data_IF_830621903341
#
_entry.id   IF_830621903341
#
_cell.length_a   1.000
_cell.length_b   1.000
_cell.length_c   1.000
_cell.angle_alpha   90.00
_cell.angle_beta   90.00
_cell.angle_gamma   90.00
#
_symmetry.space_group_name_H-M   'P 1'
#
loop_
_entity.id
_entity.type
_entity.pdbx_description
1 polymer ?
#
# COMPACT_ATOMS: atom_id res chain seq x y z
N UNK A 1 26.72 8.06 -78.95
CA UNK A 1 26.87 9.63 -78.18
C UNK A 1 26.80 8.80 -76.43
N UNK A 2 28.22 8.55 -76.31
CA UNK A 2 29.18 9.07 -75.92
C UNK A 2 29.03 9.98 -74.56
N UNK A 3 30.44 9.01 -73.45
CA UNK A 3 30.60 9.45 -72.63
C UNK A 3 30.08 10.41 -71.06
N UNK A 4 29.90 9.83 -70.17
CA UNK A 4 31.13 9.15 -69.22
C UNK A 4 31.80 9.74 -68.47
N UNK A 5 32.30 10.27 -67.60
CA UNK A 5 33.46 10.75 -66.90
C UNK A 5 33.28 11.88 -65.83
N UNK A 6 34.06 12.07 -65.08
CA UNK A 6 35.14 11.53 -64.22
C UNK A 6 34.58 12.76 -62.52
N UNK A 7 34.66 11.77 -61.78
CA UNK A 7 35.94 10.90 -60.61
C UNK A 7 35.88 12.45 -59.96
N UNK A 8 35.94 11.97 -57.98
CA UNK A 8 37.25 11.87 -57.37
C UNK A 8 36.70 11.17 -56.52
N UNK A 9 37.55 9.98 -55.87
CA UNK A 9 37.54 9.56 -54.67
C UNK A 9 38.93 8.94 -54.86
N UNK A 10 39.50 9.34 -53.43
CA UNK A 10 40.66 8.12 -53.28
C UNK A 10 40.79 7.95 -51.52
N UNK A 11 40.18 7.17 -51.15
CA UNK A 11 41.07 5.13 -51.24
C UNK A 11 42.34 5.62 -49.91
N UNK A 12 42.72 4.21 -49.76
CA UNK A 12 42.33 2.53 -49.76
C UNK A 12 43.12 1.97 -48.38
N UNK A 13 42.37 0.81 -48.13
CA UNK A 13 42.67 -0.46 -48.28
C UNK A 13 44.20 -0.84 -48.45
N UNK A 14 44.75 -1.98 -47.70
CA UNK A 14 44.35 -3.23 -48.42
C UNK A 14 44.46 -4.69 -46.85
N UNK A 15 43.96 -5.66 -46.99
CA UNK A 15 43.53 -7.01 -47.50
C UNK A 15 45.22 -7.70 -47.11
N UNK A 16 44.62 -9.05 -47.96
CA UNK A 16 43.17 -9.85 -48.02
C UNK A 16 43.60 -11.30 -47.95
N UNK A 17 43.08 -12.63 -48.35
CA UNK A 17 43.12 -13.72 -48.97
C UNK A 17 43.15 -14.89 -48.14
N UNK A 18 42.80 -16.57 -48.15
CA UNK A 18 42.08 -17.03 -49.11
C UNK A 18 41.88 -18.49 -48.77
N UNK A 19 40.87 -19.29 -48.99
CA UNK A 19 40.86 -20.59 -49.04
C UNK A 19 41.10 -21.72 -48.80
N UNK A 20 40.47 -23.09 -48.21
CA UNK A 20 40.72 -24.22 -48.35
C UNK A 20 40.93 -25.54 -46.92
N UNK A 21 39.80 -27.19 -47.34
CA UNK A 21 39.72 -27.87 -46.90
C UNK A 21 40.53 -28.89 -47.24
N UNK A 22 40.76 -29.98 -45.93
CA UNK A 22 40.85 -31.61 -46.21
C UNK A 22 42.10 -31.59 -44.52
N UNK A 23 41.21 -33.16 -43.87
CA UNK A 23 41.61 -34.07 -42.83
C UNK A 23 42.54 -34.62 -43.90
N UNK A 24 43.46 -35.94 -43.13
CA UNK A 24 43.32 -36.60 -41.78
C UNK A 24 45.09 -37.10 -41.20
N UNK A 25 44.51 -37.52 -39.92
CA UNK A 25 45.58 -38.63 -39.53
C UNK A 25 46.86 -38.99 -38.89
N UNK A 26 46.93 -38.90 -37.81
CA UNK A 26 48.41 -39.75 -37.26
C UNK A 26 49.74 -39.85 -36.81
N UNK A 27 49.98 -40.54 -35.80
CA UNK A 27 51.30 -40.90 -35.78
C UNK A 27 52.31 -39.84 -34.98
N UNK A 28 53.05 -39.96 -33.57
CA UNK A 28 53.70 -41.14 -33.10
C UNK A 28 54.11 -40.65 -31.52
N UNK A 29 53.95 -41.67 -31.23
CA UNK A 29 54.79 -41.15 -29.18
C UNK A 29 55.86 -43.05 -29.13
N UNK A 30 56.56 -43.04 -28.17
CA UNK A 30 56.48 -42.52 -27.01
C UNK A 30 57.92 -42.36 -25.90
N UNK A 31 58.24 -42.87 -24.80
CA UNK A 31 58.06 -42.07 -23.53
C UNK A 31 59.96 -42.16 -23.10
N UNK A 32 60.19 -42.11 -21.40
CA UNK A 32 59.22 -41.65 -20.48
C UNK A 32 59.88 -40.83 -19.12
N UNK A 33 59.26 -40.10 -18.29
CA UNK A 33 59.85 -40.36 -16.61
C UNK A 33 59.65 -39.02 -15.75
N UNK A 34 59.03 -39.46 -14.75
CA UNK A 34 58.54 -38.20 -13.62
C UNK A 34 59.82 -38.20 -12.88
N UNK A 35 59.66 -37.62 -11.63
CA UNK A 35 59.08 -36.71 -11.00
C UNK A 35 59.24 -35.10 -10.43
N UNK A 36 58.69 -34.11 -9.89
CA UNK A 36 58.33 -32.89 -8.86
C UNK A 36 59.63 -32.47 -8.52
N UNK A 37 58.80 -31.35 -8.73
CA UNK A 37 59.04 -30.62 -6.96
C UNK A 37 59.02 -28.80 -7.62
N UNK A 38 57.34 -28.18 -7.09
CA UNK A 38 57.53 -26.93 -6.33
C UNK A 38 57.06 -25.75 -8.06
N UNK A 39 56.02 -25.12 -7.05
CA UNK A 39 55.59 -23.96 -8.26
C UNK A 39 53.82 -23.44 -7.62
N UNK A 40 54.30 -22.72 -6.76
CA UNK A 40 53.04 -21.99 -6.16
C UNK A 40 52.68 -21.06 -7.12
N UNK A 41 51.33 -21.09 -7.74
CA UNK A 41 50.26 -19.54 -7.63
C UNK A 41 48.82 -20.24 -7.72
N UNK A 42 47.88 -19.99 -6.49
CA UNK A 42 47.52 -18.29 -6.45
C UNK A 42 46.17 -18.52 -7.93
N UNK A 43 45.22 -18.65 -7.41
CA UNK A 43 44.33 -18.61 -8.48
C UNK A 43 42.46 -18.56 -7.63
N UNK A 44 42.02 -18.37 -6.72
CA UNK A 44 41.39 -18.60 -5.86
C UNK A 44 40.35 -17.04 -6.16
N UNK A 45 39.81 -17.07 -7.44
CA UNK A 45 38.58 -15.84 -7.59
C UNK A 45 37.36 -15.96 -8.53
N UNK A 46 36.67 -17.35 -7.99
CA UNK A 46 35.30 -17.77 -8.72
C UNK A 46 34.19 -18.04 -8.41
N UNK A 47 34.58 -18.20 -7.00
CA UNK A 47 33.29 -19.29 -6.47
C UNK A 47 33.02 -18.25 -5.21
N UNK A 48 33.08 -17.08 -4.83
CA UNK A 48 32.42 -16.07 -3.88
C UNK A 48 31.51 -15.46 -5.17
N UNK A 49 31.47 -15.37 -6.28
CA UNK A 49 30.01 -15.01 -7.32
C UNK A 49 28.75 -15.67 -6.91
N UNK A 50 29.37 -17.21 -7.61
CA UNK A 50 28.02 -18.07 -7.41
C UNK A 50 27.58 -18.54 -6.10
N UNK A 51 28.16 -18.02 -4.87
CA UNK A 51 27.52 -18.29 -3.81
C UNK A 51 26.91 -17.37 -3.01
N UNK A 52 27.03 -15.73 -3.88
CA UNK A 52 26.34 -14.65 -3.69
C UNK A 52 25.24 -14.71 -4.26
N UNK A 53 25.57 -15.17 -5.78
CA UNK A 53 23.82 -15.28 -6.32
C UNK A 53 22.95 -16.15 -5.79
N UNK A 54 23.12 -17.20 -5.00
CA UNK A 54 22.48 -18.12 -4.63
C UNK A 54 21.94 -17.45 -3.17
N UNK A 55 22.86 -17.02 -2.41
CA UNK A 55 22.22 -16.08 -1.17
C UNK A 55 21.32 -14.78 -2.16
N UNK A 56 21.35 -14.27 -2.91
CA UNK A 56 20.37 -13.38 -3.19
C UNK A 56 19.42 -13.88 -3.89
N UNK A 57 19.09 -14.82 -4.67
CA UNK A 57 17.93 -16.03 -4.94
C UNK A 57 17.13 -16.25 -4.07
N UNK A 58 17.74 -16.76 -2.85
CA UNK A 58 17.38 -17.38 -1.71
C UNK A 58 16.65 -15.77 -0.87
N UNK A 59 17.46 -15.06 -0.74
CA UNK A 59 16.82 -13.95 -0.03
C UNK A 59 15.44 -13.42 -1.17
N UNK A 60 15.63 -12.78 -2.46
CA UNK A 60 14.44 -12.37 -3.32
C UNK A 60 13.35 -13.66 -2.70
N UNK A 61 13.41 -14.96 -2.89
CA UNK A 61 12.59 -15.93 -2.31
C UNK A 61 11.86 -15.87 -0.85
N UNK A 62 12.60 -15.64 -0.42
CA UNK A 62 12.32 -15.29 1.47
C UNK A 62 11.33 -14.13 1.42
N UNK A 63 11.75 -13.01 0.24
CA UNK A 63 11.22 -11.76 0.51
C UNK A 63 9.51 -11.88 -0.53
N UNK A 64 9.70 -12.82 -1.50
CA UNK A 64 8.85 -13.41 -1.93
C UNK A 64 7.92 -14.05 -1.26
N UNK A 65 8.15 -15.04 0.09
CA UNK A 65 7.49 -15.92 0.20
C UNK A 65 6.91 -15.21 1.99
N UNK A 66 8.18 -13.93 2.44
CA UNK A 66 7.89 -13.70 3.85
C UNK A 66 6.70 -12.30 3.77
N UNK A 67 6.62 -11.67 2.23
CA UNK A 67 6.26 -10.56 1.89
C UNK A 67 4.91 -10.57 2.16
N UNK A 68 4.08 -11.59 2.54
CA UNK A 68 2.62 -12.15 2.24
C UNK A 68 2.42 -12.17 4.04
N UNK A 69 3.06 -11.96 5.27
CA UNK A 69 2.82 -12.45 6.25
C UNK A 69 3.08 -11.75 7.42
N UNK A 70 3.04 -9.99 7.38
CA UNK A 70 3.27 -9.66 8.65
C UNK A 70 1.57 -7.94 7.88
N UNK A 71 0.35 -7.78 8.05
CA UNK A 71 -0.14 -8.34 9.35
C UNK A 71 -1.53 -9.17 9.73
N UNK A 72 -1.02 -10.15 10.04
CA UNK A 72 -2.48 -11.05 10.86
C UNK A 72 -2.28 -11.68 11.91
N UNK A 73 -1.53 -10.84 12.85
CA UNK A 73 -1.69 -11.19 14.23
C UNK A 73 -2.05 -10.39 15.21
N UNK A 74 -2.78 -9.20 14.40
CA UNK A 74 -4.03 -8.55 15.46
C UNK A 74 -5.28 -9.03 15.91
N UNK A 75 -5.39 -9.96 15.40
CA UNK A 75 -6.87 -11.06 15.06
C UNK A 75 -7.03 -12.19 16.69
N UNK A 76 -6.52 -11.98 17.45
CA UNK A 76 -6.12 -12.91 18.62
C UNK A 76 -6.37 -12.75 20.31
N UNK A 77 -6.04 -10.91 19.97
CA UNK A 77 -6.77 -10.80 21.53
C UNK A 77 -8.41 -11.05 21.68
N UNK A 78 -8.81 -11.80 22.77
CA UNK A 78 -10.00 -11.35 22.60
C UNK A 78 -9.93 -10.69 23.99
N UNK A 79 -10.73 -9.43 23.80
CA UNK A 79 -11.06 -8.67 25.35
C UNK A 79 -12.92 -8.52 24.58
N UNK A 80 -13.49 -8.47 25.76
CA UNK A 80 -15.30 -8.68 25.95
C UNK A 80 -16.05 -8.45 25.62
N UNK A 81 -17.14 -9.03 25.11
CA UNK A 81 -18.03 -8.68 24.57
C UNK A 81 -18.83 -8.05 25.13
N UNK A 82 -18.73 -6.52 24.63
CA UNK A 82 -19.88 -5.71 24.98
C UNK A 82 -20.59 -5.85 23.89
N UNK A 83 -22.08 -6.43 24.03
CA UNK A 83 -23.13 -6.16 23.27
C UNK A 83 -23.69 -5.22 22.73
N UNK A 84 -24.15 -5.78 21.31
CA UNK A 84 -25.46 -5.20 20.69
C UNK A 84 -25.14 -3.63 19.84
N UNK A 85 -24.30 -3.97 18.92
CA UNK A 85 -24.67 -3.40 17.60
C UNK A 85 -25.52 -4.27 16.89
N UNK A 86 -26.81 -4.05 16.27
CA UNK A 86 -27.64 -4.81 15.79
C UNK A 86 -27.01 -5.45 14.34
N UNK A 87 -26.30 -6.72 14.42
CA UNK A 87 -25.69 -7.30 13.10
C UNK A 87 -26.82 -7.41 12.20
N UNK A 88 -26.62 -6.60 10.93
CA UNK A 88 -27.93 -6.81 9.54
C UNK A 88 -27.84 -8.25 9.25
N UNK A 89 -29.07 -7.98 9.34
CA UNK A 89 -29.86 -9.97 9.61
C UNK A 89 -29.73 -9.87 8.06
N UNK A 90 -28.62 -10.39 7.48
CA UNK A 90 -28.29 -10.69 6.46
C UNK A 90 -29.04 -12.51 5.98
N UNK A 91 -30.37 -12.68 6.21
CA UNK A 91 -30.87 -14.01 6.16
C UNK A 91 -30.54 -14.95 6.51
N UNK A 92 -29.54 -15.05 7.10
CA UNK A 92 -28.76 -16.24 7.19
C UNK A 92 -27.54 -16.58 6.61
N UNK A 93 -27.16 -15.78 5.26
CA UNK A 93 -26.37 -15.49 4.56
C UNK A 93 -24.99 -15.43 5.32
N UNK A 94 -23.93 -15.74 5.28
CA UNK A 94 -22.64 -15.61 5.21
C UNK A 94 -21.85 -14.76 5.26
N UNK A 95 -22.24 -13.47 4.97
CA UNK A 95 -21.94 -12.23 4.88
C UNK A 95 -20.86 -11.80 4.47
N UNK A 96 -19.62 -11.85 5.87
CA UNK A 96 -18.50 -11.78 5.53
C UNK A 96 -17.36 -12.60 4.82
N UNK A 97 -17.81 -13.86 4.75
CA UNK A 97 -17.43 -14.87 3.99
C UNK A 97 -17.22 -14.60 2.22
N UNK A 98 -18.55 -14.24 2.21
CA UNK A 98 -19.49 -13.55 0.27
C UNK A 98 -18.08 -12.53 0.32
N UNK A 99 -18.29 -11.42 0.93
CA UNK A 99 -17.75 -10.47 0.97
C UNK A 99 -16.23 -10.78 0.13
N UNK A 100 -15.77 -11.28 1.05
CA UNK A 100 -13.78 -11.61 0.83
C UNK A 100 -13.80 -12.69 -0.38
N UNK A 101 -14.69 -13.63 -1.05
CA UNK A 101 -14.43 -14.32 -2.27
C UNK A 101 -15.12 -13.52 -3.42
N UNK A 102 -16.33 -12.21 -3.57
CA UNK A 102 -16.45 -11.42 -3.83
C UNK A 102 -14.98 -10.66 -4.34
N UNK A 103 -14.47 -10.60 -3.59
CA UNK A 103 -13.31 -9.46 -3.69
C UNK A 103 -12.64 -10.18 -4.23
N UNK A 104 -11.80 -11.81 -3.75
CA UNK A 104 -11.22 -11.96 -4.83
C UNK A 104 -11.36 -12.70 -6.07
N UNK A 105 -12.62 -12.67 -6.28
CA UNK A 105 -13.02 -12.79 -7.73
C UNK A 105 -12.35 -11.85 -8.90
N UNK A 106 -12.97 -10.62 -7.71
CA UNK A 106 -13.29 -9.09 -8.53
C UNK A 106 -11.64 -8.80 -8.68
N UNK A 107 -10.91 -8.87 -7.81
CA UNK A 107 -8.90 -9.29 -8.65
C UNK A 107 -8.81 -9.90 -9.82
N UNK A 108 -9.59 -10.83 -9.99
CA UNK A 108 -8.84 -11.71 -11.40
C UNK A 108 -9.92 -11.13 -12.83
N UNK A 109 -11.30 -10.53 -12.07
CA UNK A 109 -12.07 -10.07 -12.76
C UNK A 109 -11.56 -9.14 -13.53
N UNK A 110 -11.12 -7.94 -13.13
CA UNK A 110 -11.26 -6.74 -13.67
C UNK A 110 -9.50 -6.64 -13.72
N UNK A 111 -8.48 -7.26 -13.44
CA UNK A 111 -7.64 -7.17 -14.25
C UNK A 111 -7.47 -8.03 -15.15
N UNK A 112 -7.56 -8.12 -16.53
CA UNK A 112 -7.10 -7.82 -18.33
C UNK A 112 -6.24 -7.71 -18.47
N UNK A 113 -5.33 -8.74 -19.35
CA UNK A 113 -4.71 -8.68 -20.44
C UNK A 113 -4.31 -9.38 -21.07
N UNK A 114 -4.77 -9.05 -22.73
CA UNK A 114 -4.21 -10.44 -23.83
C UNK A 114 -3.39 -10.90 -23.80
N UNK A 115 -2.31 -10.65 -23.26
CA UNK A 115 -1.20 -11.55 -23.55
C UNK A 115 -1.26 -12.59 -22.03
N UNK A 116 -2.07 -12.30 -20.95
CA UNK A 116 -2.37 -13.27 -19.84
C UNK A 116 -3.85 -14.02 -20.05
N UNK A 117 -4.41 -13.77 -20.88
CA UNK A 117 -5.95 -13.91 -20.67
C UNK A 117 -6.39 -15.30 -20.72
N UNK A 118 -5.27 -16.66 -21.14
CA UNK A 118 -5.22 -17.83 -20.70
C UNK A 118 -5.14 -17.88 -19.28
N UNK A 119 -4.55 -17.70 -18.90
CA UNK A 119 -4.22 -18.22 -16.94
C UNK A 119 -4.96 -16.97 -16.38
N UNK A 120 -5.76 -16.13 -16.63
CA UNK A 120 -6.75 -15.39 -16.12
C UNK A 120 -7.80 -15.88 -15.75
N UNK A 121 -8.14 -16.35 -17.31
CA UNK A 121 -9.40 -17.65 -17.30
C UNK A 121 -9.46 -18.74 -16.38
N UNK A 122 -8.15 -19.51 -16.56
CA UNK A 122 -8.11 -20.36 -15.42
C UNK A 122 -8.29 -19.97 -13.75
N UNK A 123 -7.43 -18.72 -13.60
CA UNK A 123 -7.75 -18.27 -12.12
C UNK A 123 -9.25 -18.46 -11.96
N UNK A 124 -10.24 -17.92 -12.49
CA UNK A 124 -11.42 -17.64 -12.74
C UNK A 124 -12.60 -18.71 -12.62
N UNK A 125 -11.92 -19.71 -13.29
CA UNK A 125 -12.68 -21.39 -12.62
C UNK A 125 -12.92 -21.56 -11.37
N UNK A 126 -11.93 -21.34 -10.54
CA UNK A 126 -12.09 -21.27 -9.04
C UNK A 126 -13.79 -20.74 -8.48
N UNK A 127 -14.10 -19.79 -9.23
CA UNK A 127 -15.10 -18.68 -8.71
C UNK A 127 -15.89 -18.63 -9.50
N UNK A 128 -16.10 -19.99 -10.33
CA UNK A 128 -17.38 -20.34 -11.43
C UNK A 128 -18.13 -21.19 -11.51
N UNK A 129 -19.52 -20.90 -11.41
CA UNK A 129 -20.09 -22.38 -11.19
C UNK A 129 -19.97 -23.10 -12.57
N UNK A 130 -20.54 -24.42 -12.71
CA UNK A 130 -20.17 -25.24 -14.20
C UNK A 130 -20.76 -24.23 -15.15
N UNK A 131 -20.31 -24.52 -16.11
CA UNK A 131 -21.13 -24.19 -17.74
C UNK A 131 -20.75 -22.43 -17.59
N UNK A 132 -20.52 -21.83 -16.85
CA UNK A 132 -20.33 -20.57 -17.17
C UNK A 132 -19.15 -20.05 -18.18
N UNK A 133 -19.08 -18.87 -18.84
CA UNK A 133 -18.14 -18.69 -19.73
C UNK A 133 -16.76 -18.15 -19.12
N UNK A 134 -15.94 -18.57 -19.16
CA UNK A 134 -14.27 -18.79 -18.38
C UNK A 134 -13.66 -17.84 -18.81
N UNK A 135 -14.33 -16.51 -19.55
CA UNK A 135 -14.27 -15.39 -19.90
C UNK A 135 -14.89 -14.05 -19.37
N UNK A 136 -16.24 -14.78 -18.93
CA UNK A 136 -17.10 -13.77 -18.04
C UNK A 136 -17.73 -12.13 -18.71
N UNK A 137 -17.36 -12.47 -20.28
CA UNK A 137 -18.36 -11.40 -21.20
C UNK A 137 -16.88 -10.42 -21.81
N UNK A 138 -15.10 -10.95 -21.34
CA UNK A 138 -14.20 -10.08 -21.94
C UNK A 138 -14.38 -10.88 -23.38
N UNK A 139 -14.02 -10.04 -24.71
CA UNK A 139 -14.03 -10.28 -25.68
C UNK A 139 -12.34 -10.74 -26.07
N UNK A 140 -11.66 -10.81 -25.08
CA UNK A 140 -10.23 -11.07 -25.79
C UNK A 140 -9.24 -9.60 -26.00
N UNK A 141 -9.84 -8.35 -25.98
CA UNK A 141 -9.03 -7.37 -26.72
C UNK A 141 -9.08 -6.36 -25.34
N UNK A 142 -8.16 -5.52 -26.03
CA UNK A 142 -7.82 -4.11 -25.29
C UNK A 142 -7.35 -4.57 -23.44
N UNK A 143 -7.33 -3.75 -22.48
CA UNK A 143 -6.57 -4.17 -21.00
C UNK A 143 -7.27 -3.47 -20.22
N UNK A 144 -7.67 -3.55 -18.85
CA UNK A 144 -8.04 -3.18 -17.47
C UNK A 144 -7.05 -3.63 -16.51
N UNK A 145 -7.08 -2.04 -15.49
CA UNK A 145 -6.39 -2.45 -14.37
C UNK A 145 -7.14 -2.01 -13.18
N UNK A 146 -6.99 -2.89 -12.33
CA UNK A 146 -8.15 -2.30 -10.87
C UNK A 146 -7.21 -2.97 -9.98
N UNK A 147 -7.12 -1.33 -9.19
CA UNK A 147 -6.24 -1.90 -7.86
C UNK A 147 -7.14 -1.24 -6.61
N UNK A 148 -6.99 -1.06 -5.40
CA UNK A 148 -7.69 -0.70 -4.06
C UNK A 148 -8.92 -2.16 -3.99
N UNK A 149 -9.02 -2.25 -4.36
CA UNK A 149 -10.61 -3.82 -4.79
C UNK A 149 -10.71 -3.67 -3.08
N UNK A 150 -11.81 -3.60 -3.06
CA UNK A 150 -12.06 -3.41 -1.52
C UNK A 150 -13.58 -4.15 -1.41
N UNK A 151 -14.45 -4.64 -0.84
CA UNK A 151 -15.72 -5.18 -0.23
C UNK A 151 -16.27 -3.68 0.20
N UNK A 152 -17.70 -3.23 -0.57
CA UNK A 152 -18.08 -2.10 -0.02
C UNK A 152 -19.81 -2.78 0.73
N UNK A 153 -20.11 -3.60 0.41
CA UNK A 153 -21.78 -3.63 0.64
C UNK A 153 -22.04 -5.21 0.25
N UNK A 154 -22.90 -5.63 0.96
CA UNK A 154 -23.61 -7.10 0.25
C UNK A 154 -25.25 -6.75 0.75
N UNK A 155 -25.78 -7.21 -0.43
CA UNK A 155 -27.37 -7.38 -0.28
C UNK A 155 -27.88 -8.78 -0.39
N UNK A 156 -28.02 -9.81 0.99
CA UNK A 156 -28.85 -11.16 0.52
C UNK A 156 -30.16 -11.05 0.65
N UNK A 157 -30.32 -11.36 -0.49
CA UNK A 157 -31.70 -12.09 -1.08
C UNK A 157 -32.36 -13.27 0.19
N UNK A 158 -31.68 -14.21 0.44
CA UNK A 158 -32.18 -15.23 0.97
C UNK A 158 -30.66 -15.71 2.00
N UNK A 159 -30.37 -17.24 2.71
CA UNK A 159 -29.69 -17.62 3.19
C UNK A 159 -28.59 -18.15 1.71
N UNK A 160 -28.63 -18.49 0.72
CA UNK A 160 -28.17 -18.96 -0.43
C UNK A 160 -27.64 -17.86 -1.27
N UNK A 161 -28.32 -16.66 -1.55
CA UNK A 161 -28.27 -15.72 -2.57
C UNK A 161 -27.88 -14.40 -2.18
N UNK A 162 -26.92 -13.84 -2.69
CA UNK A 162 -26.53 -12.07 -2.02
C UNK A 162 -25.66 -11.83 -3.81
N UNK A 163 -26.12 -10.38 -3.77
CA UNK A 163 -25.29 -9.66 -4.38
C UNK A 163 -24.34 -8.45 -3.84
N UNK A 164 -23.06 -8.86 -3.82
CA UNK A 164 -21.57 -8.26 -3.09
C UNK A 164 -21.47 -6.74 -4.41
N UNK A 165 -21.29 -6.01 -3.59
CA UNK A 165 -20.77 -4.47 -4.09
C UNK A 165 -19.12 -4.15 -3.61
N UNK A 166 -18.36 -4.55 -4.30
CA UNK A 166 -17.05 -4.23 -4.56
C UNK A 166 -16.55 -3.23 -4.78
N UNK A 167 -15.79 -2.21 -4.20
CA UNK A 167 -15.07 -0.97 -4.82
C UNK A 167 -13.80 -1.21 -5.25
N UNK A 168 -13.36 -0.43 -6.32
CA UNK A 168 -12.41 -0.10 -6.87
C UNK A 168 -11.94 1.13 -7.98
N UNK A 169 -10.36 0.92 -7.61
CA UNK A 169 -9.82 2.22 -9.07
C UNK A 169 -9.36 2.07 -9.83
N UNK A 170 -9.94 2.37 -11.10
CA UNK A 170 -9.49 2.23 -12.10
C UNK A 170 -9.12 3.82 -12.81
N UNK A 171 -7.64 3.91 -12.46
CA UNK A 171 -6.71 5.58 -12.93
C UNK A 171 -7.40 6.14 -12.30
N UNK A 172 -7.96 7.36 -12.40
CA UNK A 172 -8.19 8.64 -11.87
C UNK A 172 -10.08 7.81 -11.45
N UNK A 173 -10.55 6.89 -11.73
CA UNK A 173 -12.33 6.87 -10.98
C UNK A 173 -12.41 5.87 -10.01
N UNK A 174 -13.08 6.13 -9.15
CA UNK A 174 -13.61 5.08 -8.28
C UNK A 174 -14.89 4.23 -8.89
N UNK A 175 -14.73 3.51 -8.84
CA UNK A 175 -16.14 2.39 -9.27
C UNK A 175 -16.64 1.53 -8.42
N UNK A 176 -17.66 0.78 -8.64
CA UNK A 176 -18.05 -0.42 -7.92
C UNK A 176 -18.45 -1.59 -8.91
N UNK A 177 -18.12 -2.91 -8.96
CA UNK A 177 -18.48 -3.85 -8.94
C UNK A 177 -19.54 -4.74 -8.68
N UNK A 178 -20.69 -5.08 -9.17
CA UNK A 178 -21.70 -5.68 -8.74
C UNK A 178 -21.54 -6.96 -9.07
N UNK A 179 -21.18 -8.29 -7.83
CA UNK A 179 -21.32 -9.25 -7.78
C UNK A 179 -22.36 -10.49 -7.51
N UNK A 180 -22.90 -11.21 -8.66
CA UNK A 180 -23.95 -12.05 -7.83
C UNK A 180 -23.26 -13.05 -7.46
N UNK A 181 -23.57 -13.46 -6.23
CA UNK A 181 -22.90 -14.74 -5.79
C UNK A 181 -23.59 -15.46 -5.24
N UNK A 182 -23.51 -16.97 -4.86
CA UNK A 182 -24.39 -18.21 -4.46
C UNK A 182 -23.86 -18.59 -3.14
N UNK A 183 -24.38 -19.03 -2.45
CA UNK A 183 -23.93 -19.88 -1.04
C UNK A 183 -24.17 -21.64 -0.57
N UNK A 184 -23.74 -22.28 -0.54
CA UNK A 184 -23.93 -23.61 -0.35
C UNK A 184 -23.36 -24.05 1.16
N UNK A 185 -23.57 -24.47 1.74
CA UNK A 185 -23.35 -24.82 3.13
C UNK A 185 -23.81 -26.46 3.56
N UNK A 186 -23.15 -27.25 3.29
CA UNK A 186 -23.24 -29.18 3.40
C UNK A 186 -22.56 -29.01 4.70
N UNK A 187 -22.39 -30.36 4.51
CA UNK A 187 -21.94 -31.10 5.80
C UNK A 187 -20.32 -31.44 5.36
N UNK A 188 -20.25 -31.41 3.40
CA UNK A 188 -19.34 -31.88 2.68
C UNK A 188 -18.22 -29.80 2.78
N UNK A 189 -18.74 -29.34 3.51
CA UNK A 189 -17.95 -28.01 3.71
C UNK A 189 -18.99 -26.31 3.15
N UNK A 190 -18.60 -25.52 3.24
CA UNK A 190 -18.50 -23.75 2.67
C UNK A 190 -18.44 -23.54 1.38
N UNK A 191 -19.43 -23.47 0.41
CA UNK A 191 -19.12 -23.16 -0.75
C UNK A 191 -19.24 -21.60 -1.44
N UNK A 192 -18.92 -20.92 -1.91
CA UNK A 192 -19.01 -19.88 -2.80
C UNK A 192 -18.93 -19.90 -4.49
N UNK A 193 -19.91 -19.70 -5.06
CA UNK A 193 -19.57 -19.51 -6.65
C UNK A 193 -20.21 -18.34 -6.57
N UNK A 194 -19.96 -17.40 -8.18
CA UNK A 194 -20.47 -15.90 -8.75
C UNK A 194 -21.23 -16.88 -9.92
N UNK A 195 -22.46 -16.32 -9.59
CA UNK A 195 -24.08 -16.38 -9.78
C UNK A 195 -24.42 -16.36 -11.17
N UNK A 196 -23.64 -14.89 -11.45
CA UNK A 196 -24.09 -14.89 -13.01
C UNK A 196 -22.86 -13.28 -13.47
N UNK A 197 -23.20 -12.80 -14.37
CA UNK A 197 -22.12 -12.01 -14.96
C UNK A 197 -22.01 -10.36 -14.44
N UNK A 198 -21.07 -10.51 -13.94
CA UNK A 198 -20.86 -9.04 -12.66
C UNK A 198 -21.45 -7.50 -13.56
N UNK A 199 -21.62 -6.71 -12.64
CA UNK A 199 -21.80 -5.58 -13.93
C UNK A 199 -20.83 -4.37 -13.07
N UNK A 200 -19.87 -3.32 -13.90
CA UNK A 200 -19.35 -2.05 -13.27
C UNK A 200 -20.66 -1.45 -13.38
N UNK A 201 -20.40 -0.67 -12.20
CA UNK A 201 -21.41 0.45 -11.83
C UNK A 201 -20.82 1.52 -11.14
N UNK A 202 -21.68 3.15 -11.48
CA UNK A 202 -20.52 4.05 -10.65
C UNK A 202 -20.50 4.12 -8.84
N UNK A 203 -19.55 4.75 -8.75
CA UNK A 203 -19.38 4.78 -7.19
C UNK A 203 -20.25 6.10 -6.68
N UNK A 204 -20.65 5.55 -5.54
CA UNK A 204 -21.84 6.37 -4.71
C UNK A 204 -21.25 7.97 -4.83
N UNK A 205 -22.33 8.95 -4.99
CA UNK A 205 -21.81 10.51 -4.50
C UNK A 205 -21.18 10.65 -3.30
N UNK A 206 -20.43 11.89 -3.02
CA UNK A 206 -19.90 12.10 -1.43
C UNK A 206 -21.47 12.18 -0.79
N UNK A 207 -21.58 12.46 0.24
CA UNK A 207 -22.63 12.44 1.06
C UNK A 207 -22.83 14.14 1.53
N UNK A 208 -23.67 14.82 1.49
CA UNK A 208 -24.05 15.96 2.02
C UNK A 208 -23.79 16.25 3.71
N UNK A 209 -22.52 17.35 3.52
CA UNK A 209 -22.29 17.58 4.81
C UNK A 209 -23.07 18.69 4.95
N UNK A 210 -23.71 19.01 6.58
CA UNK A 210 -24.92 20.11 6.82
C UNK A 210 -23.38 21.07 7.53
N UNK A 211 -23.80 22.46 7.64
CA UNK A 211 -22.90 23.39 8.06
C UNK A 211 -23.07 23.63 9.27
N UNK A 212 -22.33 23.73 10.37
CA UNK A 212 -22.63 24.21 12.13
C UNK A 212 -22.00 25.54 12.03
N UNK A 213 -23.10 26.29 13.23
CA UNK A 213 -22.05 27.66 13.41
C UNK A 213 -21.58 27.46 14.00
N UNK A 214 -20.27 28.50 13.89
CA UNK A 214 -19.07 28.93 14.65
C UNK A 214 -19.33 28.85 15.93
N UNK A 215 -18.57 27.94 17.21
CA UNK A 215 -18.98 28.51 18.63
C UNK A 215 -18.46 30.03 18.90
N UNK A 216 -18.63 30.54 19.79
CA UNK A 216 -18.33 31.79 20.71
C UNK A 216 -17.02 31.21 21.05
N UNK A 217 -15.91 31.91 20.99
CA UNK A 217 -14.55 31.81 21.38
C UNK A 217 -13.80 33.10 22.45
N UNK A 218 -13.52 32.06 23.63
CA UNK A 218 -12.75 32.80 24.73
C UNK A 218 -11.09 32.97 24.11
N UNK A 219 -11.10 34.06 23.79
CA UNK A 219 -9.99 34.89 23.52
C UNK A 219 -8.48 34.49 24.62
N UNK A 220 -9.09 34.46 25.93
CA UNK A 220 -8.01 34.41 27.29
C UNK A 220 -7.78 33.05 27.14
N UNK A 221 -8.72 32.38 27.11
CA UNK A 221 -8.28 30.72 27.20
C UNK A 221 -7.21 30.40 25.79
N UNK A 222 -7.68 30.84 25.14
CA UNK A 222 -6.80 30.79 23.48
C UNK A 222 -5.18 31.29 23.90
N UNK A 223 -5.52 32.15 24.18
CA UNK A 223 -3.87 32.73 24.56
C UNK A 223 -3.13 32.56 26.36
N UNK A 224 -4.38 31.52 26.47
CA UNK A 224 -3.50 31.11 27.81
C UNK A 224 -2.97 29.31 27.46
N UNK A 225 -3.83 28.73 26.40
CA UNK A 225 -3.53 27.40 25.77
C UNK A 225 -2.13 26.77 25.22
N UNK A 226 -2.35 28.47 23.87
CA UNK A 226 -1.48 28.54 22.79
C UNK A 226 0.22 27.74 22.50
N UNK A 227 0.84 28.56 24.16
CA UNK A 227 1.89 28.01 24.73
C UNK A 227 2.12 27.22 24.87
N UNK A 228 1.03 26.36 25.97
CA UNK A 228 1.35 25.29 26.48
C UNK A 228 0.89 24.04 25.28
N UNK A 229 -0.28 24.34 24.50
CA UNK A 229 0.19 23.46 22.86
C UNK A 229 0.91 23.59 22.05
N UNK A 230 2.16 24.46 22.05
CA UNK A 230 3.40 24.47 20.96
C UNK A 230 3.83 23.62 22.30
N UNK A 231 4.35 23.35 23.44
CA UNK A 231 5.15 22.51 23.62
C UNK A 231 4.87 21.08 24.04
N UNK A 232 3.38 20.95 24.14
CA UNK A 232 2.41 19.68 24.35
C UNK A 232 3.02 18.67 22.99
N UNK A 233 2.63 19.48 21.53
CA UNK A 233 2.76 19.14 20.37
C UNK A 233 4.27 18.90 20.02
N UNK A 234 5.25 19.79 20.11
CA UNK A 234 6.72 19.13 20.38
C UNK A 234 7.07 17.80 21.12
N UNK A 235 6.82 17.48 22.05
CA UNK A 235 6.99 16.40 22.90
C UNK A 235 6.08 15.11 22.41
N UNK A 236 5.18 15.64 21.64
CA UNK A 236 3.80 14.48 20.62
C UNK A 236 4.36 14.09 20.08
N UNK A 237 5.27 14.90 18.95
CA UNK A 237 6.22 14.41 18.12
C UNK A 237 7.59 13.83 18.35
N UNK A 238 7.80 14.42 19.59
CA UNK A 238 9.49 13.67 19.47
C UNK A 238 9.50 12.13 20.50
N UNK A 239 8.15 11.93 20.84
CA UNK A 239 7.82 11.23 21.87
C UNK A 239 8.85 11.00 23.09
N UNK A 240 9.16 12.58 23.85
CA UNK A 240 9.25 12.71 25.28
C UNK A 240 8.58 12.11 26.06
N UNK A 241 8.46 10.65 26.58
CA UNK A 241 7.10 10.51 27.64
C UNK A 241 7.30 11.52 28.51
N UNK A 242 8.55 11.67 29.46
CA UNK A 242 8.19 13.00 30.40
C UNK A 242 8.30 14.18 30.20
N UNK A 243 8.82 14.61 29.05
CA UNK A 243 8.35 15.80 28.57
C UNK A 243 6.52 16.04 28.55
N UNK A 244 6.51 15.36 27.82
CA UNK A 244 4.55 14.93 27.59
C UNK A 244 3.92 14.71 28.67
N UNK A 245 3.90 14.22 29.91
CA UNK A 245 3.51 14.20 31.03
C UNK A 245 3.31 15.26 31.88
N UNK A 246 3.99 16.56 31.20
CA UNK A 246 3.85 17.59 31.76
C UNK A 246 2.52 18.54 31.58
N UNK A 247 2.08 18.26 30.33
CA UNK A 247 1.07 18.28 29.64
C UNK A 247 0.17 18.02 29.58
N UNK A 248 -0.37 16.66 30.02
CA UNK A 248 -1.10 15.30 30.28
C UNK A 248 -2.16 15.38 31.19
N UNK A 249 -3.52 15.54 31.63
CA UNK A 249 -4.02 15.52 33.25
C UNK A 249 -3.83 14.49 33.55
N UNK A 250 -3.62 14.41 35.08
CA UNK A 250 -3.29 13.69 35.85
C UNK A 250 -4.40 12.31 35.71
N UNK A 251 -3.17 11.25 36.31
CA UNK A 251 -3.56 9.74 36.26
C UNK A 251 -3.98 9.65 34.40
N UNK A 252 -3.95 10.12 33.20
CA UNK A 252 -3.97 10.15 31.75
C UNK A 252 -2.40 9.63 31.20
N UNK A 253 -2.37 8.82 30.00
CA UNK A 253 -1.38 8.91 29.39
C UNK A 253 -1.85 8.64 27.94
N UNK A 254 -1.13 9.22 26.50
CA UNK A 254 -1.34 9.86 25.57
C UNK A 254 -0.45 8.93 24.87
N UNK A 255 -0.75 8.03 23.17
CA UNK A 255 0.07 7.95 22.42
C UNK A 255 0.87 9.15 21.85
N UNK A 256 2.10 8.76 21.74
CA UNK A 256 3.26 10.10 20.61
C UNK A 256 3.52 9.44 19.85
N UNK A 257 3.70 10.56 18.70
CA UNK A 257 4.11 9.93 17.21
C UNK A 257 5.61 9.20 16.85
N UNK A 258 6.78 8.89 18.28
CA UNK A 258 7.58 8.88 18.39
C UNK A 258 9.07 9.20 17.30
N UNK A 259 8.96 10.19 17.33
CA UNK A 259 9.70 10.75 15.72
C UNK A 259 9.28 10.29 14.41
N UNK A 260 8.30 9.74 14.13
CA UNK A 260 7.87 9.79 12.61
C UNK A 260 7.50 11.37 12.42
N UNK A 261 6.95 12.24 13.30
CA UNK A 261 6.76 13.27 12.30
C UNK A 261 8.08 14.79 13.59
N UNK A 262 7.75 15.65 12.97
CA UNK A 262 8.86 16.73 13.68
C UNK A 262 7.57 17.96 13.80
N UNK A 263 7.39 18.22 15.09
CA UNK A 263 6.43 19.64 15.35
C UNK A 263 7.46 21.21 14.19
N UNK A 264 6.61 21.36 13.49
CA UNK A 264 6.52 22.61 12.43
C UNK A 264 5.98 23.84 13.46
N UNK A 265 4.82 24.11 13.76
CA UNK A 265 4.11 25.42 13.61
C UNK A 265 2.30 24.83 14.27
N UNK A 266 2.44 25.04 15.62
CA UNK A 266 0.62 25.87 15.79
C UNK A 266 0.64 26.95 15.51
N UNK A 267 -0.43 26.49 13.72
CA UNK A 267 -1.08 27.99 13.14
C UNK A 267 -2.31 28.21 13.84
N UNK A 268 -3.27 27.37 14.48
CA UNK A 268 -4.44 28.37 15.02
C UNK A 268 -4.64 27.33 16.03
N UNK A 269 -5.94 27.81 17.26
CA UNK A 269 -6.34 27.24 18.27
C UNK A 269 -7.42 27.57 18.57
N UNK A 270 -8.27 27.12 18.39
CA UNK A 270 -10.33 27.74 19.14
C UNK A 270 -10.51 26.81 19.86
N UNK A 271 -10.55 27.88 21.49
CA UNK A 271 -11.17 27.35 22.49
C UNK A 271 -12.68 27.93 22.45
N UNK A 272 -13.61 27.15 22.52
CA UNK A 272 -14.87 27.84 22.74
C UNK A 272 -14.74 28.20 24.25
N UNK A 273 -16.10 29.19 24.22
CA UNK A 273 -16.31 29.57 25.81
C UNK A 273 -17.22 28.21 26.67
N UNK A 274 -16.66 28.29 27.58
CA UNK A 274 -17.10 26.95 28.23
C UNK A 274 -16.45 26.79 29.88
N UNK A 275 -16.96 25.53 30.50
CA UNK A 275 -16.20 25.36 32.06
C UNK A 275 -15.10 25.05 32.14
N UNK A 276 -14.68 24.24 33.25
CA UNK A 276 -13.47 23.84 33.15
C UNK A 276 -12.63 22.91 32.45
N UNK A 277 -13.45 22.27 32.06
CA UNK A 277 -13.67 20.99 30.78
C UNK A 277 -14.10 21.40 29.35
N UNK A 278 -13.59 21.65 28.34
CA UNK A 278 -13.33 22.06 27.10
C UNK A 278 -12.91 21.38 26.03
N UNK A 279 -13.66 21.22 25.29
CA UNK A 279 -13.47 20.62 23.79
C UNK A 279 -12.69 21.58 23.03
N UNK A 280 -11.43 21.64 22.47
CA UNK A 280 -10.78 22.54 21.45
C UNK A 280 -10.05 22.19 20.19
N UNK A 281 -10.09 22.84 19.37
CA UNK A 281 -9.61 22.37 18.35
C UNK A 281 -7.96 23.34 18.00
N UNK A 282 -7.03 22.34 17.14
CA UNK A 282 -5.74 23.11 17.29
C UNK A 282 -5.45 22.32 15.74
N UNK A 283 -4.94 23.43 14.88
CA UNK A 283 -4.45 23.24 13.70
C UNK A 283 -2.70 23.57 13.90
N UNK A 284 -2.36 22.10 13.26
CA UNK A 284 -0.74 21.82 13.77
C UNK A 284 -0.67 21.37 12.22
N UNK A 285 1.29 22.24 11.97
CA UNK A 285 1.86 21.93 11.30
C UNK A 285 2.70 21.03 11.39
N UNK A 286 3.29 19.67 10.83
CA UNK A 286 3.99 19.02 10.73
C UNK A 286 4.85 18.97 9.72
N UNK A 287 6.44 18.96 9.87
CA UNK A 287 7.37 18.57 9.03
C UNK A 287 7.53 16.78 8.69
N UNK A 288 7.25 16.52 7.73
CA UNK A 288 7.07 15.04 6.97
C UNK A 288 8.69 14.89 6.56
N UNK A 289 9.35 13.62 7.20
CA UNK A 289 10.63 13.34 7.14
C UNK A 289 10.56 12.83 5.52
N UNK A 290 11.50 13.48 4.82
CA UNK A 290 11.69 13.22 2.97
C UNK A 290 12.75 11.55 3.06
N UNK A 291 11.88 10.45 3.76
CA UNK A 291 12.46 9.23 4.03
C UNK A 291 14.03 8.92 4.03
N UNK A 292 14.23 7.88 3.33
CA UNK A 292 16.00 8.04 4.02
C UNK A 292 17.21 8.18 2.85
N UNK A 293 16.27 9.45 2.26
CA UNK A 293 17.49 10.30 0.88
C UNK A 293 18.12 11.11 1.59
N UNK A 294 18.93 11.14 1.76
CA UNK A 294 20.63 11.84 2.01
C UNK A 294 20.06 13.01 1.53
N UNK A 295 19.70 14.36 2.17
CA UNK A 295 19.36 16.10 1.57
C UNK A 295 20.60 16.15 0.86
N UNK A 296 20.60 15.98 -0.66
CA UNK A 296 21.42 16.64 -1.59
C UNK A 296 21.31 18.01 -1.33
N UNK A 297 22.18 18.82 -0.92
CA UNK A 297 22.90 20.67 -0.80
C UNK A 297 21.47 21.40 -2.23
N UNK A 298 20.75 21.74 -2.58
CA UNK A 298 20.24 22.18 -3.71
C UNK A 298 19.61 21.90 -4.43
N UNK A 299 19.18 20.45 -4.28
CA UNK A 299 18.02 19.94 -4.79
C UNK A 299 16.76 20.72 -5.34
N UNK A 300 16.04 20.01 -6.02
CA UNK A 300 14.89 21.31 -6.32
C UNK A 300 13.56 20.21 -6.89
N UNK A 301 14.11 18.52 -6.85
CA UNK A 301 13.03 17.57 -6.72
C UNK A 301 12.00 17.30 -5.37
N UNK A 302 11.06 17.90 -5.78
CA UNK A 302 9.39 17.55 -4.20
C UNK A 302 9.77 16.27 -3.78
N UNK A 303 10.57 15.32 -4.51
CA UNK A 303 10.70 14.32 -3.56
C UNK A 303 11.77 13.98 -2.90
N UNK A 304 12.50 14.64 -3.25
CA UNK A 304 14.19 14.88 -1.85
C UNK A 304 13.62 16.14 -1.21
N UNK A 305 13.26 17.32 -1.00
CA UNK A 305 12.31 18.11 -0.53
C UNK A 305 11.63 17.86 0.81
N UNK A 306 11.58 17.72 1.75
CA UNK A 306 10.83 17.63 2.79
C UNK A 306 9.77 18.43 3.59
N UNK A 307 8.51 17.62 3.32
CA UNK A 307 6.89 17.76 3.04
C UNK A 307 6.63 18.85 4.08
N UNK A 308 5.79 19.56 4.32
CA UNK A 308 4.66 19.74 5.61
C UNK A 308 3.36 19.32 5.26
N UNK A 309 2.68 18.80 6.92
CA UNK A 309 1.35 18.34 6.55
C UNK A 309 0.60 18.71 7.42
N UNK A 310 -0.61 19.63 7.17
CA UNK A 310 -1.30 20.47 7.79
C UNK A 310 -2.23 19.64 8.45
N UNK A 311 -2.60 19.50 9.94
CA UNK A 311 -3.68 18.46 10.55
C UNK A 311 -4.25 19.56 12.10
N UNK A 312 -5.76 19.16 11.66
CA UNK A 312 -6.58 19.74 12.27
C UNK A 312 -6.73 18.15 13.84
N UNK A 313 -6.37 19.33 15.15
CA UNK A 313 -6.94 17.82 16.32
C UNK A 313 -8.04 18.56 16.91
N UNK A 314 -8.60 17.59 17.88
CA UNK A 314 -9.31 18.39 19.03
C UNK A 314 -9.16 17.47 19.95
N UNK A 315 -8.70 18.53 20.82
CA UNK A 315 -8.70 18.23 22.07
C UNK A 315 -9.28 18.35 22.94
N UNK A 316 -9.45 17.29 24.29
CA UNK A 316 -10.19 17.23 25.65
C UNK A 316 -9.19 18.47 26.47
N UNK A 317 -9.63 19.43 27.22
CA UNK A 317 -8.79 20.23 28.04
C UNK A 317 -8.99 20.36 29.05
N UNK A 318 -8.15 20.10 30.31
CA UNK A 318 -9.06 19.95 32.02
C UNK A 318 -8.27 21.12 32.45
N UNK A 319 -8.87 22.18 33.16
CA UNK A 319 -8.25 23.57 34.23
C UNK A 319 -7.98 22.56 35.75
N UNK A 320 -6.65 22.66 36.13
CA UNK A 320 -6.71 21.94 37.25
C UNK A 320 -5.58 22.98 37.77
N UNK A 321 -6.46 23.86 38.33
CA UNK A 321 -5.42 24.98 38.87
C UNK A 321 -5.41 26.25 38.65
N UNK A 322 -4.40 27.04 38.34
CA UNK A 322 -4.12 27.39 36.97
C UNK A 322 -3.49 27.44 35.49
N UNK A 323 -3.77 25.95 35.11
CA UNK A 323 -3.14 25.43 34.13
C UNK A 323 -3.94 24.58 33.19
N UNK A 324 -3.81 24.20 31.92
CA UNK A 324 -4.62 23.72 31.51
C UNK A 324 -3.60 22.31 31.23
N UNK A 325 -4.41 21.33 31.15
CA UNK A 325 -4.01 19.32 30.90
C UNK A 325 -4.86 19.02 29.51
N UNK A 326 -4.31 18.38 28.75
CA UNK A 326 -5.01 17.58 27.36
C UNK A 326 -5.31 16.14 28.50
N UNK A 327 -6.71 16.02 28.37
CA UNK A 327 -6.44 14.63 29.14
C UNK A 327 -6.77 13.95 27.62
N UNK A 328 -7.18 14.17 26.31
CA UNK A 328 -7.42 13.32 25.23
C UNK A 328 -6.81 14.29 23.91
N UNK A 329 -6.59 13.18 23.12
CA UNK A 329 -6.34 14.19 21.35
C UNK A 329 -7.10 13.04 20.23
N UNK A 330 -7.36 13.70 19.63
CA UNK A 330 -7.74 12.85 18.16
C UNK A 330 -7.72 13.65 16.63
N UNK A 331 -8.48 13.50 15.94
CA UNK A 331 -8.71 13.77 14.64
C UNK A 331 -9.57 15.07 14.95
N UNK A 332 -9.29 16.06 13.90
CA UNK A 332 -10.57 17.28 13.75
C UNK A 332 -11.86 16.78 13.71
N UNK A 333 -12.28 17.88 14.26
CA UNK A 333 -13.97 17.67 14.35
C UNK A 333 -14.69 18.05 13.13
N UNK A 334 -15.89 18.38 12.41
CA UNK A 334 -16.92 18.85 11.67
C UNK A 334 -15.39 20.11 11.67
N UNK A 335 -15.46 20.94 10.84
CA UNK A 335 -14.85 21.87 10.04
C UNK A 335 -16.12 23.63 10.77
N UNK A 336 -15.66 23.65 11.67
CA UNK A 336 -16.23 24.91 12.15
C UNK A 336 -15.99 25.54 11.30
N UNK A 337 -16.88 26.61 10.54
CA UNK A 337 -16.93 27.09 9.46
C UNK A 337 -17.31 28.99 9.06
#
# INVERSE_FOLDING_TARGET
>A
MARRSTVHDPRIADGPGLSATLDPADYEAPPPRRPRRGGWSGGGGRWLVWTGRIILWALILVILVNGVRAPFERFTQQEPVMSNGAVPAHNGFPAEQGMAFAAQFAGVYLNFNPDDAASRSRKLTAFLAEGMDPQMGWDGFGSYAAVAIQPYDIEATDAHNAVVSVAFQSGPRRLMLSVPIYYSGDEAGRRFVVAGRPAILPAPAPAELPQVAEPEIDEAATAELKPQLEGFFQDYASGDAAGLERYVAAGKSLPSFAGAFTFSQLKEVVVPVGGATREIQAVVVWAVPSGDVLPTPGTTDPAAVGGTLEQVYRLTVEKQGDKWFVADVRGGGRVIG
#
